data_IF_607142087250
#
_entry.id   IF_607142087250
#
_cell.length_a   1.000
_cell.length_b   1.000
_cell.length_c   1.000
_cell.angle_alpha   90.00
_cell.angle_beta   90.00
_cell.angle_gamma   90.00
#
_symmetry.space_group_name_H-M   'P 1'
#
loop_
_entity.id
_entity.type
_entity.pdbx_description
1 polymer ?
#
# COMPACT_ATOMS: atom_id res chain seq x y z
N UNK A 1 -64.80 -37.02 32.01
CA UNK A 1 -64.41 -37.88 30.37
C UNK A 1 -62.90 -37.37 30.47
N UNK A 2 -62.07 -37.76 29.56
CA UNK A 2 -60.36 -37.44 29.46
C UNK A 2 -60.51 -37.15 28.35
N UNK A 3 -59.50 -35.93 27.64
CA UNK A 3 -58.18 -36.22 26.38
C UNK A 3 -57.64 -34.73 26.57
N UNK A 4 -56.77 -34.34 26.46
CA UNK A 4 -55.51 -34.92 25.95
C UNK A 4 -55.28 -34.63 24.73
N UNK A 5 -54.76 -33.98 24.26
CA UNK A 5 -54.08 -33.37 22.80
C UNK A 5 -53.88 -31.56 22.90
N UNK A 6 -52.34 -31.05 22.83
CA UNK A 6 -51.04 -32.03 22.71
C UNK A 6 -50.32 -30.52 22.72
N UNK A 7 -49.04 -31.17 23.05
CA UNK A 7 -47.90 -30.08 23.24
C UNK A 7 -47.48 -29.61 21.96
N UNK A 8 -47.67 -27.95 22.01
CA UNK A 8 -46.76 -27.33 20.91
C UNK A 8 -46.31 -26.37 21.47
N UNK A 9 -45.29 -26.56 22.23
CA UNK A 9 -44.85 -25.23 22.14
C UNK A 9 -43.53 -25.12 21.22
N UNK A 10 -44.10 -24.00 20.19
CA UNK A 10 -42.95 -23.55 18.92
C UNK A 10 -42.01 -22.98 19.18
N UNK A 11 -41.22 -23.13 19.74
CA UNK A 11 -40.01 -22.63 19.72
C UNK A 11 -39.43 -22.07 18.71
N UNK A 12 -39.59 -21.00 18.36
CA UNK A 12 -39.63 -19.38 17.31
C UNK A 12 -38.03 -19.32 18.28
N UNK A 13 -37.26 -20.03 17.23
CA UNK A 13 -35.64 -19.62 17.00
C UNK A 13 -35.77 -18.36 16.41
N UNK A 14 -35.57 -17.78 16.93
CA UNK A 14 -35.27 -15.67 16.09
C UNK A 14 -34.09 -15.78 15.85
N UNK A 15 -32.97 -16.70 14.87
CA UNK A 15 -32.18 -16.02 14.30
C UNK A 15 -32.13 -14.67 14.03
N UNK A 16 -31.46 -14.07 15.01
CA UNK A 16 -31.31 -12.36 15.00
C UNK A 16 -29.58 -12.92 14.26
N UNK A 17 -29.62 -12.45 12.78
CA UNK A 17 -28.81 -12.02 12.40
C UNK A 17 -27.99 -10.79 12.57
N UNK A 18 -27.25 -10.87 13.51
CA UNK A 18 -26.73 -9.67 14.07
C UNK A 18 -25.82 -9.11 12.39
N UNK A 19 -26.22 -9.19 11.39
CA UNK A 19 -25.71 -8.12 10.79
C UNK A 19 -25.12 -6.85 10.93
N UNK A 20 -23.56 -6.94 11.55
CA UNK A 20 -23.00 -6.05 11.48
C UNK A 20 -23.14 -4.84 11.27
N UNK A 21 -23.14 -3.64 11.67
CA UNK A 21 -23.53 -2.66 10.95
C UNK A 21 -21.94 -2.52 9.34
N UNK A 22 -22.55 -2.27 8.58
CA UNK A 22 -20.90 -1.89 7.90
C UNK A 22 -19.87 -1.04 8.55
N UNK A 23 -18.92 -1.54 8.77
CA UNK A 23 -17.69 -0.61 9.33
C UNK A 23 -17.44 0.68 8.45
N UNK A 24 -17.39 2.15 9.06
CA UNK A 24 -17.71 3.05 8.44
C UNK A 24 -15.88 2.83 7.29
N UNK A 25 -16.35 4.07 5.85
CA UNK A 25 -14.88 3.80 5.62
C UNK A 25 -13.62 4.30 6.02
N UNK A 26 -12.85 3.64 5.71
CA UNK A 26 -11.38 4.37 6.33
C UNK A 26 -11.22 5.87 5.64
N UNK A 27 -10.67 6.89 6.26
CA UNK A 27 -10.26 7.90 6.59
C UNK A 27 -8.42 8.22 5.95
N UNK A 28 -8.36 9.01 4.93
CA UNK A 28 -7.10 9.11 4.62
C UNK A 28 -6.53 10.34 4.66
N UNK A 29 -5.27 10.90 5.18
CA UNK A 29 -4.61 12.04 5.95
C UNK A 29 -3.26 11.62 4.62
N UNK A 30 -3.47 13.53 4.09
CA UNK A 30 -1.76 12.74 3.49
C UNK A 30 -0.96 13.47 4.69
N UNK A 31 0.29 12.41 5.08
CA UNK A 31 1.36 13.62 5.92
C UNK A 31 2.65 13.42 5.08
N UNK A 32 3.06 13.22 4.00
CA UNK A 32 4.03 13.55 3.25
C UNK A 32 4.14 13.71 1.71
N UNK A 33 4.31 14.51 0.83
CA UNK A 33 4.47 14.21 -0.64
C UNK A 33 5.45 14.67 -0.77
N UNK A 34 5.70 14.19 -2.33
CA UNK A 34 6.69 14.89 -3.17
C UNK A 34 7.59 14.47 -4.19
N UNK A 35 8.11 14.69 -4.96
CA UNK A 35 8.71 13.99 -5.65
C UNK A 35 9.85 13.10 -6.18
N UNK A 36 9.82 11.99 -6.48
CA UNK A 36 11.23 10.82 -6.02
C UNK A 36 11.78 10.87 -7.86
N UNK A 37 13.08 10.84 -7.60
CA UNK A 37 13.86 11.02 -9.18
C UNK A 37 14.39 9.25 -8.70
N UNK A 38 13.91 8.75 -10.22
CA UNK A 38 14.09 7.64 -10.50
C UNK A 38 15.46 7.33 -11.81
N UNK A 39 16.48 6.61 -11.39
CA UNK A 39 17.34 6.43 -12.56
C UNK A 39 17.16 5.42 -13.79
N UNK A 40 18.24 5.10 -14.33
CA UNK A 40 17.99 3.83 -15.38
C UNK A 40 17.64 2.92 -15.15
N UNK A 41 16.20 2.23 -16.02
CA UNK A 41 15.58 1.17 -15.78
C UNK A 41 16.31 -0.37 -15.85
N UNK A 42 16.82 -1.19 -15.16
CA UNK A 42 17.38 -2.28 -15.90
C UNK A 42 15.83 -3.09 -15.63
N UNK A 43 15.87 -3.69 -17.28
CA UNK A 43 14.35 -4.93 -17.35
C UNK A 43 15.83 -6.42 -17.22
N UNK A 44 15.31 -7.35 -16.89
CA UNK A 44 15.88 -8.77 -16.63
C UNK A 44 14.35 -9.71 -17.05
N UNK A 45 14.77 -9.66 -18.12
CA UNK A 45 13.15 -11.04 -18.67
C UNK A 45 13.51 -12.90 -18.26
N UNK A 46 12.15 -13.18 -18.01
CA UNK A 46 12.54 -14.36 -16.96
C UNK A 46 10.95 -14.79 -17.56
N UNK A 47 10.30 -16.01 -16.83
CA UNK A 47 9.38 -17.20 -17.52
C UNK A 47 7.71 -16.52 -16.72
N UNK A 48 7.92 -15.38 -16.15
CA UNK A 48 6.52 -14.69 -15.72
C UNK A 48 6.43 -13.28 -15.39
N UNK A 49 7.38 -12.54 -16.87
CA UNK A 49 7.84 -11.11 -16.76
C UNK A 49 9.48 -10.88 -16.69
N UNK A 50 9.65 -9.83 -16.27
CA UNK A 50 10.65 -9.28 -15.88
C UNK A 50 10.99 -8.25 -14.89
N UNK A 51 12.25 -8.93 -14.36
CA UNK A 51 12.81 -7.97 -12.84
C UNK A 51 12.97 -6.83 -13.24
N UNK A 52 12.46 -6.22 -12.26
CA UNK A 52 12.71 -4.83 -12.62
C UNK A 52 14.02 -4.22 -11.81
N UNK A 53 15.31 -3.57 -12.13
CA UNK A 53 15.71 -2.98 -10.93
C UNK A 53 16.00 -1.08 -11.65
N UNK A 54 15.69 -0.64 -10.40
CA UNK A 54 15.50 1.14 -10.73
C UNK A 54 16.17 1.79 -9.69
N UNK A 55 17.10 1.86 -9.44
CA UNK A 55 18.02 3.03 -8.22
C UNK A 55 16.88 4.67 -8.41
N UNK A 56 16.89 4.46 -6.74
CA UNK A 56 16.09 5.74 -6.31
C UNK A 56 17.56 7.19 -6.27
N UNK A 57 17.14 7.86 -7.14
CA UNK A 57 18.38 8.81 -7.30
C UNK A 57 18.50 10.03 -5.94
N UNK A 58 17.41 10.32 -5.67
CA UNK A 58 16.62 11.36 -4.61
C UNK A 58 15.60 11.86 -5.04
N UNK A 59 14.92 12.65 -3.90
CA UNK A 59 13.69 12.72 -3.61
C UNK A 59 13.38 13.82 -2.28
N UNK A 60 12.69 14.53 -2.67
CA UNK A 60 12.26 15.63 -1.42
C UNK A 60 10.67 15.29 -1.25
N UNK A 61 10.49 15.49 0.46
CA UNK A 61 9.14 15.25 1.20
C UNK A 61 9.09 16.22 1.47
N UNK A 62 7.77 16.89 1.84
CA UNK A 62 7.35 17.80 2.17
C UNK A 62 5.97 17.63 2.98
N UNK A 63 6.01 18.06 3.98
CA UNK A 63 4.79 18.69 5.00
C UNK A 63 3.13 18.92 3.78
N UNK A 64 2.14 18.90 4.56
CA UNK A 64 1.22 19.90 4.05
C UNK A 64 1.00 21.19 4.23
N UNK A 65 2.20 21.55 4.85
CA UNK A 65 2.14 22.92 4.53
C UNK A 65 3.31 23.58 3.91
N UNK A 66 3.90 22.31 2.88
CA UNK A 66 5.19 22.79 1.66
C UNK A 66 5.99 22.80 2.36
N UNK A 67 6.46 22.93 4.45
CA UNK A 67 7.83 22.83 4.38
C UNK A 67 8.50 21.27 4.02
N UNK A 68 9.52 21.34 3.58
CA UNK A 68 10.71 20.03 3.29
C UNK A 68 11.18 19.47 4.74
N UNK A 69 10.72 18.61 4.90
CA UNK A 69 11.08 17.41 5.97
C UNK A 69 11.61 16.31 6.08
N UNK A 70 11.98 15.77 4.75
CA UNK A 70 12.78 14.70 4.49
C UNK A 70 13.55 14.43 3.13
N UNK A 71 14.45 13.58 3.24
CA UNK A 71 15.17 13.86 2.02
C UNK A 71 15.64 12.30 1.38
N UNK A 72 15.40 11.70 0.43
CA UNK A 72 16.04 10.40 0.06
C UNK A 72 18.19 10.37 0.30
N UNK A 73 18.24 9.54 1.10
CA UNK A 73 19.63 9.29 0.86
C UNK A 73 20.03 8.93 -0.41
N UNK A 74 20.98 9.29 -0.89
CA UNK A 74 21.61 9.40 -2.51
C UNK A 74 22.40 7.45 -2.16
N UNK A 75 21.65 6.76 -2.96
CA UNK A 75 22.35 5.34 -3.77
C UNK A 75 22.26 4.29 -2.21
N UNK A 76 21.22 4.45 -1.22
CA UNK A 76 20.40 3.78 -0.49
C UNK A 76 19.58 2.96 -0.74
N UNK A 77 18.56 3.42 -2.01
CA UNK A 77 17.45 3.23 -2.23
C UNK A 77 17.22 2.96 -3.94
N UNK A 78 16.13 1.93 -4.09
CA UNK A 78 15.92 1.03 -4.90
C UNK A 78 14.45 0.66 -5.47
N UNK A 79 14.18 0.37 -6.34
CA UNK A 79 12.80 -0.83 -6.29
C UNK A 79 13.04 -1.51 -7.19
N UNK A 80 13.08 -3.03 -6.99
CA UNK A 80 13.72 -4.27 -7.38
C UNK A 80 12.08 -4.99 -8.03
N UNK A 81 11.01 -4.11 -8.30
CA UNK A 81 9.66 -5.10 -8.61
C UNK A 81 9.41 -5.57 -9.88
N UNK A 82 8.48 -6.37 -9.91
CA UNK A 82 8.50 -7.54 -10.95
C UNK A 82 7.32 -6.63 -12.22
N UNK A 83 7.32 -6.55 -13.33
CA UNK A 83 6.45 -6.33 -14.54
C UNK A 83 6.19 -8.01 -14.90
N UNK A 84 5.03 -8.53 -14.86
CA UNK A 84 4.28 -9.53 -15.18
C UNK A 84 4.49 -9.51 -16.77
N UNK A 85 4.20 -11.02 -17.29
CA UNK A 85 3.82 -11.39 -18.62
C UNK A 85 2.38 -10.22 -19.10
N UNK A 86 1.39 -10.08 -18.30
CA UNK A 86 0.59 -9.19 -19.01
C UNK A 86 0.93 -7.86 -18.28
N UNK A 87 1.93 -7.32 -18.17
CA UNK A 87 2.06 -5.76 -18.22
C UNK A 87 2.11 -5.48 -17.19
N UNK A 88 1.43 -5.81 -15.66
CA UNK A 88 1.16 -5.39 -14.98
C UNK A 88 2.69 -4.84 -13.75
N UNK A 89 2.84 -3.99 -13.14
CA UNK A 89 3.73 -3.79 -12.16
C UNK A 89 3.87 -3.98 -10.93
N UNK A 90 4.39 -4.85 -10.34
CA UNK A 90 4.73 -5.16 -8.98
C UNK A 90 5.77 -4.25 -8.18
N UNK A 91 5.89 -2.93 -7.77
CA UNK A 91 7.17 -2.41 -7.74
C UNK A 91 7.11 -2.97 -5.90
N UNK A 92 8.63 -3.28 -5.73
CA UNK A 92 9.30 -3.54 -4.09
C UNK A 92 10.04 -2.61 -3.96
N UNK A 93 9.39 -1.29 -3.73
CA UNK A 93 10.39 -0.13 -3.37
C UNK A 93 10.84 0.08 -2.28
N UNK A 94 12.21 0.36 -1.62
CA UNK A 94 12.97 0.62 -0.58
C UNK A 94 13.99 1.76 -0.75
N UNK A 95 13.64 2.68 0.30
CA UNK A 95 14.18 3.97 0.45
C UNK A 95 15.29 4.14 1.50
N UNK A 96 15.69 4.65 2.00
CA UNK A 96 16.26 5.37 3.30
C UNK A 96 15.79 7.12 3.36
N UNK A 97 15.32 7.36 3.99
CA UNK A 97 15.04 9.02 4.45
C UNK A 97 16.52 9.58 5.12
N UNK A 98 16.16 10.70 5.35
CA UNK A 98 17.02 11.48 6.28
C UNK A 98 15.98 12.83 6.41
N UNK A 99 15.87 12.68 7.68
CA UNK A 99 14.86 13.94 8.28
C UNK A 99 15.91 15.27 8.54
N UNK A 100 14.95 15.81 7.95
CA UNK A 100 15.76 17.89 8.23
C UNK A 100 15.75 18.52 9.46
N UNK A 101 14.85 17.75 10.30
CA UNK A 101 15.03 18.39 11.87
C UNK A 101 16.23 18.08 12.53
N UNK A 102 16.43 16.59 12.64
CA UNK A 102 17.55 15.92 12.89
C UNK A 102 18.66 15.00 12.79
N UNK A 103 18.45 14.80 11.62
CA UNK A 103 19.47 14.25 10.34
C UNK A 103 19.34 13.01 10.88
N UNK A 104 18.01 12.56 11.45
CA UNK A 104 17.68 10.85 11.94
C UNK A 104 17.57 10.06 10.96
N UNK A 105 17.73 9.07 10.76
CA UNK A 105 17.62 8.06 9.44
C UNK A 105 16.35 7.11 9.48
N UNK A 106 15.07 6.82 8.75
CA UNK A 106 14.25 6.55 8.17
C UNK A 106 14.25 4.99 7.48
N UNK A 107 13.82 3.91 7.15
CA UNK A 107 13.67 3.23 6.14
C UNK A 107 12.36 2.85 5.50
N UNK A 108 12.28 3.09 4.40
CA UNK A 108 11.14 2.45 3.78
C UNK A 108 11.05 1.40 2.95
N UNK A 109 9.83 0.81 2.92
CA UNK A 109 9.50 -0.85 3.02
C UNK A 109 8.07 -0.54 1.48
N UNK A 110 8.08 0.37 0.54
CA UNK A 110 7.10 -0.12 -0.23
C UNK A 110 6.59 -1.47 -1.29
N UNK A 111 5.48 -1.77 -1.22
CA UNK A 111 5.01 -2.37 -2.09
C UNK A 111 3.57 -1.92 -2.61
N UNK A 112 3.48 -2.65 -3.85
CA UNK A 112 1.98 -2.16 -4.71
C UNK A 112 1.54 -3.21 -6.04
N UNK A 113 0.78 -2.44 -6.42
CA UNK A 113 0.48 -3.11 -8.26
C UNK A 113 0.11 -1.33 -8.83
N UNK A 114 1.07 -1.54 -10.06
CA UNK A 114 0.37 -0.43 -10.97
C UNK A 114 1.26 -0.83 -12.35
N UNK A 115 1.65 0.29 -13.13
CA UNK A 115 1.77 0.63 -14.52
C UNK A 115 3.55 0.80 -14.25
N UNK A 116 4.00 -0.09 -15.39
CA UNK A 116 5.32 1.06 -15.37
C UNK A 116 5.34 2.13 -16.28
N UNK A 117 6.56 3.16 -16.06
CA UNK A 117 6.60 4.39 -16.84
C UNK A 117 4.84 5.49 -16.70
N UNK A 118 3.80 4.38 -16.09
CA UNK A 118 3.05 5.65 -15.67
C UNK A 118 3.26 6.20 -13.98
N UNK A 119 2.99 7.37 -14.35
CA UNK A 119 2.70 8.19 -12.79
C UNK A 119 1.40 8.12 -12.61
N UNK A 120 1.60 7.66 -11.31
CA UNK A 120 0.21 7.56 -10.47
C UNK A 120 0.72 8.05 -9.15
N UNK A 121 0.01 8.15 -8.36
CA UNK A 121 0.06 8.71 -6.91
C UNK A 121 -0.39 7.65 -5.71
N UNK A 122 0.97 6.93 -5.30
CA UNK A 122 1.16 5.85 -4.52
C UNK A 122 0.41 6.40 -3.26
N UNK A 123 -0.13 6.05 -2.58
CA UNK A 123 -0.75 5.58 -0.82
C UNK A 123 -0.13 4.67 -0.23
N UNK A 124 1.03 5.38 0.48
CA UNK A 124 1.40 4.30 1.48
C UNK A 124 1.00 4.25 2.96
#
# INVERSE_FOLDING_TARGET
>A
MYSVVSKFAGFVLVLANAFAAPAPAPRFETILSGPISIGDLSLIAGPFGSRLSAPVLSGNLSDTSGNLVATVVPNTSADDGVVSASGTFFPDAKATLQWIVDGELAYLHMQGVGELGVSDLTYV
#
